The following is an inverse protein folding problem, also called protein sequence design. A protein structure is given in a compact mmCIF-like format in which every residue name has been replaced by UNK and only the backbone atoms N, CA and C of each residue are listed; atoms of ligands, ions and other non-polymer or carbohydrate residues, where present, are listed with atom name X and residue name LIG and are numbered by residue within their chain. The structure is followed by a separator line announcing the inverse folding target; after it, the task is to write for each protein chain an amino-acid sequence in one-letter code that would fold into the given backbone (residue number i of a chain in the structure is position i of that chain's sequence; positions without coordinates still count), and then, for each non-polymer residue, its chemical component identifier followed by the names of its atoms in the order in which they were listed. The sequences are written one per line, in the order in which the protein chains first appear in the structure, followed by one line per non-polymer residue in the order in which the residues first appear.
data_IF_435573381902
#
_entry.id   IF_435573381902
#
_cell.length_a   1.000
_cell.length_b   1.000
_cell.length_c   1.000
_cell.angle_alpha   90.00
_cell.angle_beta   90.00
_cell.angle_gamma   90.00
#
_symmetry.space_group_name_H-M   'P 1'
#
loop_
_entity.id
_entity.type
_entity.pdbx_description
1 polymer ?
#
# COMPACT_ATOMS: atom_id res chain seq x y z
N UNK A 1 -6.30 12.18 -0.81
CA UNK A 1 -6.66 11.72 0.76
C UNK A 1 -7.95 12.16 1.19
N UNK A 2 -8.89 11.09 1.50
CA UNK A 2 -10.36 11.41 2.65
C UNK A 2 -10.09 11.69 3.70
N UNK A 3 -11.15 13.33 3.66
CA UNK A 3 -11.75 13.96 4.71
C UNK A 3 -12.51 13.38 5.39
N UNK A 4 -13.00 13.79 6.90
CA UNK A 4 -14.23 13.30 7.63
C UNK A 4 -13.82 14.77 8.43
N UNK A 5 -14.91 15.85 8.49
CA UNK A 5 -15.31 16.77 9.53
C UNK A 5 -14.26 17.28 9.38
N UNK A 6 -13.94 17.82 7.76
CA UNK A 6 -12.92 19.15 7.20
C UNK A 6 -11.43 18.60 7.45
N UNK A 7 -10.97 17.61 8.56
CA UNK A 7 -10.29 17.34 8.80
C UNK A 7 -9.17 15.93 7.77
N UNK A 8 -8.24 15.84 7.61
CA UNK A 8 -7.99 14.38 6.68
C UNK A 8 -7.71 13.36 7.78
N UNK A 9 -7.97 12.15 7.05
CA UNK A 9 -7.76 10.70 7.65
C UNK A 9 -6.53 10.51 8.59
N UNK A 10 -5.64 10.72 7.53
CA UNK A 10 -4.63 10.44 8.24
C UNK A 10 -3.61 11.07 9.33
N UNK A 11 -4.13 12.57 9.45
CA UNK A 11 -3.66 13.52 10.53
C UNK A 11 -4.47 12.94 11.20
N UNK A 12 -5.57 12.26 11.64
CA UNK A 12 -6.17 11.91 12.83
C UNK A 12 -5.51 10.41 13.41
N UNK A 13 -5.35 9.64 12.67
CA UNK A 13 -4.50 8.72 12.74
C UNK A 13 -3.20 8.96 13.27
N UNK A 14 -2.33 9.79 12.67
CA UNK A 14 -0.91 10.26 13.43
C UNK A 14 -0.98 9.98 14.86
N UNK A 15 -2.16 11.19 15.28
CA UNK A 15 -2.53 11.66 16.63
C UNK A 15 -3.30 10.79 17.24
N UNK A 16 -3.46 9.35 16.62
CA UNK A 16 -4.27 8.21 17.42
C UNK A 16 -5.34 9.18 18.08
N UNK A 17 -6.10 9.84 17.12
CA UNK A 17 -7.75 10.07 17.39
C UNK A 17 -8.40 9.57 16.09
N UNK A 18 -7.45 8.65 15.52
CA UNK A 18 -8.89 7.76 14.70
C UNK A 18 -9.92 6.90 14.87
N UNK A 19 -10.98 7.33 14.70
CA UNK A 19 -11.90 6.43 15.10
C UNK A 19 -12.51 5.26 13.95
N UNK A 20 -12.66 4.33 13.99
CA UNK A 20 -13.21 3.34 13.07
C UNK A 20 -14.43 3.36 12.00
N UNK A 21 -15.38 4.43 13.25
CA UNK A 21 -16.86 4.87 12.70
C UNK A 21 -16.57 6.03 11.93
N UNK A 22 -15.50 6.55 11.68
CA UNK A 22 -15.23 7.63 10.88
C UNK A 22 -15.01 7.16 9.72
N UNK A 23 -14.15 5.90 9.12
CA UNK A 23 -13.82 5.19 7.90
C UNK A 23 -15.10 5.12 7.00
N UNK A 24 -14.71 6.19 6.14
CA UNK A 24 -15.82 6.34 4.80
C UNK A 24 -16.06 5.17 4.34
N UNK A 25 -16.74 3.53 4.33
CA UNK A 25 -16.96 3.09 3.32
C UNK A 25 -17.38 3.41 2.06
N UNK A 26 -16.36 2.55 0.94
CA UNK A 26 -16.80 3.15 -0.37
C UNK A 26 -16.76 1.62 -1.34
N UNK A 27 -17.41 1.38 -2.31
CA UNK A 27 -17.95 -0.35 -3.00
C UNK A 27 -16.47 0.36 -3.98
N UNK A 28 -15.87 -0.67 -3.99
CA UNK A 28 -14.97 -0.75 -5.60
C UNK A 28 -15.35 -2.08 -6.12
N UNK A 29 -14.81 -2.15 -7.54
CA UNK A 29 -14.70 -3.50 -8.22
C UNK A 29 -13.63 -3.53 -8.48
N UNK A 30 -12.92 -4.86 -8.49
CA UNK A 30 -11.91 -5.66 -8.79
C UNK A 30 -12.64 -6.24 -9.70
N UNK A 31 -11.31 -5.87 -10.75
CA UNK A 31 -12.15 -6.80 -12.76
C UNK A 31 -10.99 -7.73 -12.71
N UNK A 32 -9.80 -7.86 -12.07
CA UNK A 32 -9.00 -9.00 -11.92
C UNK A 32 -7.74 -8.89 -10.85
N UNK A 33 -7.61 -10.44 -10.43
CA UNK A 33 -6.23 -10.56 -9.83
C UNK A 33 -5.41 -11.43 -10.51
N UNK A 34 -4.59 -11.07 -10.85
CA UNK A 34 -3.48 -12.19 -11.89
C UNK A 34 -2.51 -12.68 -10.66
N UNK A 35 -2.06 -13.42 -10.01
CA UNK A 35 -1.15 -14.19 -9.53
C UNK A 35 0.26 -14.07 -10.51
N UNK A 36 1.03 -13.30 -9.97
CA UNK A 36 2.49 -13.45 -10.76
C UNK A 36 3.56 -14.48 -9.99
N UNK A 37 3.43 -14.47 -8.78
CA UNK A 37 4.35 -15.15 -8.02
C UNK A 37 4.51 -15.53 -6.65
N UNK A 38 4.82 -16.40 -6.30
CA UNK A 38 4.68 -16.68 -4.79
C UNK A 38 6.40 -16.67 -4.15
N UNK A 39 6.63 -16.03 -3.42
CA UNK A 39 7.97 -16.08 -3.40
C UNK A 39 8.16 -16.15 -1.31
N UNK A 40 9.47 -16.14 -0.83
CA UNK A 40 9.65 -15.35 0.50
C UNK A 40 10.49 -14.46 0.50
N UNK A 41 10.37 -12.79 1.30
CA UNK A 41 10.85 -12.14 1.66
C UNK A 41 11.29 -12.30 2.98
N UNK A 42 12.93 -12.05 3.24
CA UNK A 42 13.23 -12.07 4.14
C UNK A 42 13.43 -10.52 5.04
N UNK A 43 12.95 -10.64 5.75
CA UNK A 43 12.76 -8.85 6.83
C UNK A 43 13.79 -9.22 7.53
N UNK A 44 14.76 -8.04 6.79
CA UNK A 44 15.59 -6.74 7.38
C UNK A 44 15.50 -6.21 8.26
N UNK A 45 16.10 -6.07 9.41
CA UNK A 45 15.66 -4.59 10.26
C UNK A 45 14.75 -3.57 10.00
N UNK A 46 13.38 -3.45 9.82
CA UNK A 46 13.02 -2.09 9.62
C UNK A 46 13.57 -1.22 10.72
N UNK A 47 14.41 -0.41 10.91
CA UNK A 47 14.73 0.41 11.26
C UNK A 47 13.26 1.39 11.70
N UNK A 48 13.17 2.19 12.23
CA UNK A 48 12.24 3.51 11.88
C UNK A 48 13.42 4.19 11.63
N UNK A 49 12.76 5.54 10.81
CA UNK A 49 13.53 6.70 11.03
C UNK A 49 13.92 7.69 11.99
N UNK A 50 13.64 7.31 13.23
CA UNK A 50 13.55 7.24 14.83
C UNK A 50 14.43 6.87 15.52
N UNK A 51 15.39 5.53 14.40
CA UNK A 51 16.46 4.93 15.40
C UNK A 51 16.13 4.16 16.28
N UNK A 52 14.63 3.50 16.45
CA UNK A 52 13.87 2.89 16.92
C UNK A 52 13.64 1.36 15.91
N UNK A 53 14.18 0.65 16.86
CA UNK A 53 13.72 -0.93 16.21
C UNK A 53 12.35 -1.86 16.59
N UNK A 54 11.32 -1.54 15.81
CA UNK A 54 9.93 -1.54 15.95
C UNK A 54 10.00 -2.91 16.81
N UNK A 55 10.58 -3.77 15.91
CA UNK A 55 11.05 -5.31 16.20
C UNK A 55 11.44 -5.81 17.71
N UNK A 56 11.62 -4.68 18.50
CA UNK A 56 12.48 -4.68 19.56
C UNK A 56 12.18 -6.24 20.42
N UNK A 57 12.09 -7.13 20.50
CA UNK A 57 11.90 -8.63 21.14
C UNK A 57 10.27 -9.13 20.57
N UNK A 58 10.21 -9.09 19.65
CA UNK A 58 9.33 -9.67 18.51
C UNK A 58 10.70 -10.71 17.65
N UNK A 59 10.71 -11.98 17.85
CA UNK A 59 11.15 -13.19 17.43
C UNK A 59 11.32 -13.55 15.92
N UNK A 60 10.85 -12.60 15.12
CA UNK A 60 10.86 -12.33 13.17
C UNK A 60 11.94 -12.02 12.90
N UNK A 61 13.19 -11.39 13.70
CA UNK A 61 14.22 -11.23 12.67
C UNK A 61 15.07 -12.68 12.64
N UNK A 62 15.23 -12.72 11.10
CA UNK A 62 16.01 -13.43 10.31
C UNK A 62 14.84 -14.50 10.11
N UNK A 63 13.72 -14.42 9.83
CA UNK A 63 12.26 -15.20 8.98
C UNK A 63 11.88 -14.83 7.75
N UNK A 64 11.89 -15.95 6.73
CA UNK A 64 10.82 -15.84 6.13
C UNK A 64 9.80 -15.32 6.13
N UNK A 65 9.27 -14.53 5.63
CA UNK A 65 7.61 -14.23 5.53
C UNK A 65 7.38 -14.65 4.06
N UNK A 66 5.89 -15.43 3.65
CA UNK A 66 5.36 -15.35 2.28
C UNK A 66 5.30 -14.25 1.83
N UNK A 67 5.72 -13.93 0.53
CA UNK A 67 5.16 -13.07 -0.25
C UNK A 67 4.26 -13.35 -1.45
N UNK A 68 3.26 -12.67 -1.61
CA UNK A 68 2.56 -13.05 -2.86
C UNK A 68 2.27 -11.58 -3.39
N UNK A 69 3.01 -11.77 -4.80
CA UNK A 69 3.23 -10.72 -5.82
C UNK A 69 1.77 -11.29 -6.99
N UNK A 70 1.05 -10.43 -7.45
CA UNK A 70 0.00 -10.19 -8.58
C UNK A 70 -0.38 -8.72 -9.04
N UNK A 71 -0.83 -8.72 -10.57
CA UNK A 71 -1.21 -7.32 -10.62
C UNK A 71 -2.76 -7.52 -10.63
N UNK A 72 -3.35 -6.28 -10.17
CA UNK A 72 -5.17 -6.38 -10.34
C UNK A 72 -4.86 -4.80 -10.92
N UNK A 73 -6.53 -5.45 -11.71
CA UNK A 73 -7.21 -4.37 -12.42
C UNK A 73 -8.33 -4.06 -11.71
N UNK A 74 -8.85 -2.82 -11.62
CA UNK A 74 -9.52 -2.24 -9.99
C UNK A 74 -9.85 -0.46 -10.81
N UNK A 75 -11.61 -0.76 -10.14
CA UNK A 75 -12.20 0.46 -10.41
C UNK A 75 -11.23 2.03 -9.62
N UNK A 76 -12.17 3.16 -9.63
CA UNK A 76 -11.38 4.04 -9.00
C UNK A 76 -11.50 4.32 -7.58
N UNK A 77 -10.28 4.57 -7.10
CA UNK A 77 -10.86 4.98 -5.39
C UNK A 77 -10.69 3.55 -4.98
N UNK A 78 -9.77 2.42 -5.24
CA UNK A 78 -9.42 1.50 -4.51
C UNK A 78 -8.32 1.42 -4.04
N UNK A 79 -8.27 0.86 -2.08
CA UNK A 79 -7.17 0.88 -1.66
C UNK A 79 -6.32 -0.10 -2.20
N UNK A 80 -5.37 -0.44 -2.51
CA UNK A 80 -4.55 -1.99 -2.64
C UNK A 80 -4.11 -2.15 -0.65
N UNK A 81 -3.76 -1.35 -0.51
CA UNK A 81 -3.20 -1.33 1.26
C UNK A 81 -4.75 -2.28 2.00
N UNK A 82 -5.75 -1.78 1.99
CA UNK A 82 -7.30 -2.75 1.99
C UNK A 82 -7.55 -4.11 1.53
N UNK A 83 -7.36 -3.78 0.16
CA UNK A 83 -7.12 -5.69 -0.27
C UNK A 83 -5.98 -6.09 0.12
N UNK A 84 -4.85 -5.93 0.74
CA UNK A 84 -4.09 -6.54 1.07
C UNK A 84 -4.03 -7.27 2.64
N UNK A 85 -4.69 -6.02 3.40
CA UNK A 85 -5.43 -6.09 4.56
C UNK A 85 -6.41 -7.48 4.55
N UNK A 86 -7.40 -7.13 4.21
CA UNK A 86 -8.88 -8.13 3.55
C UNK A 86 -8.50 -9.21 3.08
N UNK A 87 -7.31 -9.49 2.22
CA UNK A 87 -7.26 -10.83 1.47
C UNK A 87 -6.24 -11.53 2.81
N UNK A 88 -5.37 -11.08 3.73
CA UNK A 88 -4.94 -11.62 4.70
C UNK A 88 -5.80 -12.20 5.81
N UNK A 89 -6.59 -11.39 6.03
CA UNK A 89 -7.86 -12.05 6.92
C UNK A 89 -8.95 -13.37 6.20
N UNK A 90 -8.58 -12.88 4.98
CA UNK A 90 -9.97 -14.36 4.68
C UNK A 90 -8.88 -15.38 4.47
N UNK A 91 -7.33 -15.55 4.70
CA UNK A 91 -6.50 -16.76 4.44
C UNK A 91 -5.97 -17.08 6.00
N UNK A 92 -6.72 -16.51 6.94
CA UNK A 92 -7.01 -16.29 8.85
C UNK A 92 -5.01 -15.81 8.91
N UNK A 93 -5.08 -15.00 8.22
CA UNK A 93 -2.99 -14.12 8.72
C UNK A 93 -3.43 -12.78 8.48
N UNK A 94 -2.56 -11.79 8.95
CA UNK A 94 -2.32 -10.62 8.72
C UNK A 94 -1.75 -10.29 7.25
N UNK A 95 -2.22 -9.47 6.52
CA UNK A 95 -1.88 -8.90 5.36
C UNK A 95 -1.32 -7.44 5.28
N UNK A 96 0.29 -7.37 4.71
CA UNK A 96 0.54 -5.75 4.91
C UNK A 96 1.02 -5.67 3.15
N UNK A 97 0.86 -4.78 2.72
CA UNK A 97 1.43 -4.16 1.00
C UNK A 97 2.86 -3.92 1.19
N UNK A 98 3.60 -4.83 0.60
CA UNK A 98 5.38 -4.67 1.03
C UNK A 98 5.79 -3.59 -0.25
N UNK A 99 5.23 -3.79 -1.28
CA UNK A 99 5.51 -2.86 -2.47
C UNK A 99 4.40 -2.49 -3.41
N UNK A 100 4.56 -1.34 -4.28
CA UNK A 100 3.17 -1.39 -5.08
C UNK A 100 3.67 -0.48 -6.17
N UNK A 101 3.33 -0.65 -7.72
CA UNK A 101 3.96 0.29 -8.54
C UNK A 101 2.17 0.01 -9.72
N UNK A 102 1.77 1.25 -9.69
CA UNK A 102 0.79 1.69 -10.43
C UNK A 102 1.18 1.62 -12.07
N UNK A 103 0.97 0.45 -12.48
CA UNK A 103 1.70 0.18 -13.87
C UNK A 103 0.42 1.25 -15.46
N UNK A 104 -0.57 1.18 -14.83
CA UNK A 104 -1.70 2.04 -15.54
C UNK A 104 -2.26 3.21 -15.08
N UNK A 105 -3.39 3.86 -15.82
CA UNK A 105 -4.60 4.35 -15.04
C UNK A 105 -4.87 4.91 -16.36
N UNK A 106 -6.20 4.59 -16.81
CA UNK A 106 -7.47 4.83 -17.84
C UNK A 106 -6.59 4.26 -19.07
N UNK A 107 -6.02 5.08 -20.02
CA UNK A 107 -5.14 4.52 -21.18
C UNK A 107 -3.75 5.50 -21.08
N UNK A 108 -3.30 5.43 -20.20
CA UNK A 108 -1.83 5.80 -20.08
C UNK A 108 -1.00 4.74 -19.13
N UNK A 109 -0.31 4.35 -20.07
CA UNK A 109 1.23 3.55 -18.88
C UNK A 109 2.28 3.98 -18.76
N UNK A 110 2.68 3.20 -17.84
CA UNK A 110 3.93 3.66 -16.70
C UNK A 110 4.93 3.57 -17.65
N UNK A 111 5.28 2.77 -18.91
CA UNK A 111 6.11 2.72 -19.71
C UNK A 111 6.19 3.90 -20.34
N UNK A 112 5.42 4.80 -20.87
CA UNK A 112 5.19 5.88 -21.49
C UNK A 112 5.22 6.96 -20.22
N UNK A 113 5.57 7.20 -19.31
CA UNK A 113 5.78 7.98 -18.07
C UNK A 113 6.85 8.74 -18.51
N UNK A 114 7.47 9.67 -18.19
CA UNK A 114 8.43 10.44 -17.74
C UNK A 114 8.64 11.50 -16.35
N UNK A 115 10.04 10.82 -15.99
CA UNK A 115 10.74 11.38 -14.14
C UNK A 115 10.23 12.42 -14.79
N UNK A 116 9.78 13.42 -14.07
CA UNK A 116 9.54 14.84 -13.56
C UNK A 116 10.82 15.16 -13.80
N UNK A 117 12.44 14.83 -13.04
CA UNK A 117 13.37 15.12 -12.89
C UNK A 117 13.88 15.38 -14.45
N UNK A 118 13.77 14.57 -15.22
CA UNK A 118 13.45 14.68 -17.01
C UNK A 118 13.68 16.12 -17.93
N UNK A 119 12.33 16.62 -16.85
CA UNK A 119 11.63 17.51 -18.06
C UNK A 119 12.86 19.07 -17.75
N UNK A 120 12.75 19.16 -19.14
CA UNK A 120 13.48 20.93 -18.87
C UNK A 120 12.15 22.01 -19.35
N UNK A 121 11.92 22.70 -18.68
CA UNK A 121 10.88 24.14 -19.19
C UNK A 121 11.96 25.02 -20.28
N UNK A 122 11.42 25.12 -21.26
CA UNK A 122 11.73 26.27 -22.30
C UNK A 122 11.12 27.55 -21.39
N UNK A 123 11.99 28.42 -20.93
CA UNK A 123 11.24 30.16 -21.10
C UNK A 123 11.47 30.24 -22.14
N UNK A 124 10.18 31.19 -22.67
CA UNK A 124 9.81 31.85 -23.58
C UNK A 124 9.94 33.60 -23.94
#
# INVERSE_FOLDING_TARGET
AKKVGGKRLYDLARKNLLDSKLLPVKTVTIYSITPVTFLHAELKNFILESGQEVLGNVGFANRKIPVFKCTISCSSGTYIRSLAHDLGEQLGCSGILLSLVRTKVGEYSVENSVNVKDLSFKEE
#
